data_IF_131082212308
#
_entry.id   IF_131082212308
#
_cell.length_a   1.000
_cell.length_b   1.000
_cell.length_c   1.000
_cell.angle_alpha   90.00
_cell.angle_beta   90.00
_cell.angle_gamma   90.00
#
_symmetry.space_group_name_H-M   'P 1'
#
loop_
_entity.id
_entity.type
_entity.pdbx_description
1 polymer ?
#
# COMPACT_ATOMS: atom_id res chain seq x y z
N UNK A 1 8.05 -12.76 14.85
CA UNK A 1 7.89 -11.85 14.26
C UNK A 1 7.88 -10.87 14.12
N UNK A 2 9.28 -9.91 14.14
CA UNK A 2 8.59 -8.10 14.40
C UNK A 2 8.10 -7.35 12.94
N UNK A 3 7.25 -7.51 12.75
CA UNK A 3 6.51 -6.46 11.80
C UNK A 3 6.19 -5.21 12.68
N UNK A 4 6.15 -4.21 11.53
CA UNK A 4 5.40 -3.17 11.88
C UNK A 4 3.84 -2.91 12.27
N UNK A 5 3.32 -3.42 12.68
CA UNK A 5 2.14 -3.30 13.05
C UNK A 5 1.63 -2.29 12.89
N UNK A 6 0.22 -1.63 11.77
CA UNK A 6 -0.52 -0.86 11.85
C UNK A 6 -1.62 -1.19 11.68
N UNK A 7 -2.35 -0.26 12.94
CA UNK A 7 -4.20 -0.58 13.35
C UNK A 7 -4.56 0.54 12.32
N UNK A 8 -5.62 0.40 11.37
CA UNK A 8 -6.16 1.38 10.53
C UNK A 8 -7.47 1.11 10.49
N UNK A 9 -8.04 2.11 11.44
CA UNK A 9 -9.43 2.32 11.35
C UNK A 9 -10.46 2.78 10.25
N UNK A 10 -11.51 1.73 10.28
CA UNK A 10 -12.45 1.89 9.24
C UNK A 10 -13.69 2.51 9.22
N UNK A 11 -14.13 3.58 8.59
CA UNK A 11 -15.66 4.01 8.85
C UNK A 11 -16.65 3.28 8.34
N UNK A 12 -16.35 1.75 7.58
CA UNK A 12 -17.55 0.81 7.49
C UNK A 12 -17.07 -0.54 8.14
N UNK A 13 -18.53 -1.33 7.66
CA UNK A 13 -18.40 -2.76 8.49
C UNK A 13 -17.48 -3.42 7.40
N UNK A 14 -17.72 -4.39 7.76
CA UNK A 14 -17.21 -5.91 6.51
C UNK A 14 -18.47 -5.84 6.21
N UNK A 15 -17.94 -6.56 4.32
CA UNK A 15 -18.92 -5.94 3.14
C UNK A 15 -18.01 -4.99 2.45
N UNK A 16 -16.95 -4.80 2.57
CA UNK A 16 -15.83 -4.04 1.77
C UNK A 16 -16.73 -3.76 -0.17
N UNK A 17 -16.73 -2.36 -0.48
CA UNK A 17 -16.86 -2.32 -1.57
C UNK A 17 -16.22 -2.51 -2.40
N UNK A 18 -16.36 -2.78 -3.82
CA UNK A 18 -15.36 -3.47 -5.24
C UNK A 18 -13.63 -2.22 -4.97
N UNK A 19 -14.51 -0.94 -4.70
CA UNK A 19 -13.75 0.02 -4.82
C UNK A 19 -12.06 -0.10 -4.02
N UNK A 20 -12.46 -0.86 -3.41
CA UNK A 20 -11.48 -1.39 -2.03
C UNK A 20 -10.46 -2.53 -2.52
N UNK A 21 -11.21 -3.36 -3.59
CA UNK A 21 -10.71 -5.11 -4.26
C UNK A 21 -10.20 -4.10 -5.38
N UNK A 22 -8.83 -3.45 -5.71
CA UNK A 22 -8.61 -2.85 -6.47
C UNK A 22 -7.49 -3.32 -7.68
N UNK A 23 -7.35 -4.48 -8.74
CA UNK A 23 -6.70 -4.93 -9.29
C UNK A 23 -4.73 -4.24 -9.41
N UNK A 24 -3.92 -4.49 -9.35
CA UNK A 24 -2.79 -4.15 -10.18
C UNK A 24 -2.88 -3.46 -11.54
N UNK A 25 -1.90 -2.56 -11.21
CA UNK A 25 -2.31 -1.59 -12.82
C UNK A 25 -1.21 -2.40 -13.32
N UNK A 26 -1.40 -2.19 -14.75
CA UNK A 26 -0.21 -2.43 -15.49
C UNK A 26 0.92 -1.90 -15.48
N UNK A 27 2.57 -2.41 -15.50
CA UNK A 27 3.36 -1.74 -15.84
C UNK A 27 4.40 -2.62 -16.53
N UNK A 28 5.04 -1.23 -17.18
CA UNK A 28 6.52 -1.58 -18.61
C UNK A 28 7.18 -2.11 -17.55
N UNK A 29 8.13 -2.87 -18.74
CA UNK A 29 9.39 -3.71 -17.81
C UNK A 29 10.29 -2.99 -17.16
N UNK A 30 10.71 -1.78 -17.35
CA UNK A 30 11.42 -0.81 -16.20
C UNK A 30 10.61 -0.28 -15.05
N UNK A 31 8.82 -0.20 -15.33
CA UNK A 31 8.37 0.11 -13.95
C UNK A 31 8.60 -1.52 -13.12
N UNK A 32 8.55 -2.60 -13.45
CA UNK A 32 8.27 -4.06 -13.06
C UNK A 32 9.59 -4.68 -12.25
N UNK A 33 10.81 -3.78 -12.68
CA UNK A 33 12.26 -3.77 -12.55
C UNK A 33 12.41 -3.20 -11.34
N UNK A 34 12.01 -1.98 -11.57
CA UNK A 34 11.68 -1.22 -10.21
C UNK A 34 10.79 -1.32 -9.32
N UNK A 35 10.04 -2.40 -9.07
CA UNK A 35 8.99 -2.48 -8.26
C UNK A 35 9.53 -4.02 -7.40
N UNK A 36 10.20 -4.60 -8.47
CA UNK A 36 10.76 -5.67 -7.49
C UNK A 36 11.73 -5.44 -6.57
N UNK A 37 12.36 -4.25 -7.32
CA UNK A 37 13.74 -3.83 -6.03
C UNK A 37 13.59 -3.27 -4.94
N UNK A 38 12.40 -2.50 -5.27
CA UNK A 38 11.56 -1.80 -3.71
C UNK A 38 11.02 -3.32 -3.15
N UNK A 39 10.10 -3.88 -3.22
CA UNK A 39 9.17 -4.78 -3.15
C UNK A 39 10.77 -5.86 -2.20
N UNK A 40 11.73 -6.00 -2.84
CA UNK A 40 12.75 -6.71 -1.98
C UNK A 40 12.80 -6.31 -1.20
N UNK A 41 13.41 -4.79 -1.37
CA UNK A 41 14.10 -4.36 -0.28
C UNK A 41 12.99 -4.25 1.41
N UNK A 42 11.91 -3.97 0.79
CA UNK A 42 10.54 -3.69 1.89
C UNK A 42 10.85 -4.60 2.51
N UNK A 43 10.70 -5.90 1.98
CA UNK A 43 10.53 -7.19 2.72
C UNK A 43 11.82 -7.93 3.68
N UNK A 44 13.22 -7.21 2.62
CA UNK A 44 14.32 -7.81 3.62
C UNK A 44 14.29 -6.49 4.76
N UNK A 45 13.87 -5.50 5.05
CA UNK A 45 13.54 -4.76 6.49
C UNK A 45 12.50 -5.00 7.23
N UNK A 46 11.94 -5.99 6.52
CA UNK A 46 10.56 -6.46 7.71
C UNK A 46 9.20 -4.97 7.49
N UNK A 47 9.76 -4.50 6.92
CA UNK A 47 8.51 -3.24 6.48
C UNK A 47 7.09 -4.26 5.68
N UNK A 48 6.82 -4.75 5.03
CA UNK A 48 5.90 -5.13 4.33
C UNK A 48 5.94 -7.17 4.49
N UNK A 49 5.34 -7.95 4.70
CA UNK A 49 5.29 -9.19 4.71
C UNK A 49 4.56 -9.48 3.29
N UNK A 50 4.81 -10.92 3.40
CA UNK A 50 3.98 -11.86 1.95
C UNK A 50 2.68 -12.53 2.40
N UNK A 51 1.71 -11.99 2.03
CA UNK A 51 0.42 -12.48 2.69
C UNK A 51 0.13 -13.94 2.01
N UNK A 52 -0.09 -14.86 3.17
CA UNK A 52 -0.03 -16.38 2.78
C UNK A 52 -1.58 -16.87 1.56
N UNK A 53 -0.87 -17.80 0.91
CA UNK A 53 -1.69 -18.06 -0.57
C UNK A 53 -2.76 -18.46 0.13
N UNK A 54 -3.05 -19.27 1.25
CA UNK A 54 -4.64 -19.67 1.19
C UNK A 54 -5.51 -18.19 2.16
N UNK A 55 -4.92 -17.16 2.53
CA UNK A 55 -5.31 -16.07 3.35
C UNK A 55 -6.11 -15.12 2.50
N UNK A 56 -7.64 -14.83 2.79
CA UNK A 56 -8.42 -14.36 1.70
C UNK A 56 -7.56 -12.62 2.35
N UNK A 57 -7.63 -11.75 0.89
CA UNK A 57 -7.44 -10.69 0.86
C UNK A 57 -8.67 -9.73 0.91
N UNK A 58 -9.20 -9.14 1.49
CA UNK A 58 -10.43 -8.79 1.00
C UNK A 58 -10.01 -6.63 0.93
N UNK A 59 -8.97 -6.35 0.97
CA UNK A 59 -9.10 -4.96 0.36
C UNK A 59 -7.38 -5.33 -0.07
N UNK A 60 -7.44 -4.44 -1.37
CA UNK A 60 -5.97 -4.00 -2.61
C UNK A 60 -5.71 -2.96 -3.35
N UNK A 61 -5.06 -2.53 -2.63
CA UNK A 61 -4.50 -0.59 -3.44
C UNK A 61 -3.46 -1.00 -4.33
N UNK A 62 -3.43 -0.54 -5.51
CA UNK A 62 -2.29 -0.88 -6.32
C UNK A 62 -1.33 0.20 -6.47
N UNK A 63 -0.28 -0.21 -6.87
CA UNK A 63 1.00 0.57 -6.39
C UNK A 63 1.77 1.17 -7.55
N UNK A 64 2.28 2.10 -8.10
CA UNK A 64 2.81 2.64 -8.95
C UNK A 64 4.27 3.33 -8.86
N UNK A 65 5.09 3.40 -10.01
CA UNK A 65 6.77 4.00 -10.02
C UNK A 65 6.12 5.45 -10.50
N UNK A 66 6.87 6.25 -9.59
CA UNK A 66 7.31 8.01 -10.80
C UNK A 66 8.88 7.75 -10.29
N UNK A 67 8.50 8.93 -11.58
CA UNK A 67 10.59 8.96 -11.57
C UNK A 67 10.68 10.49 -11.61
N UNK A 68 11.39 10.89 -11.34
CA UNK A 68 11.76 11.95 -10.56
C UNK A 68 13.82 12.24 -10.45
N UNK A 69 14.47 13.22 -11.41
CA UNK A 69 15.87 13.44 -11.79
C UNK A 69 16.21 12.44 -11.36
N UNK A 70 15.85 10.94 -12.41
CA UNK A 70 16.77 9.48 -12.32
C UNK A 70 16.85 8.54 -11.39
N UNK A 71 15.63 8.84 -10.28
CA UNK A 71 15.50 8.07 -9.42
C UNK A 71 14.01 8.09 -9.14
N UNK A 72 13.87 6.27 -9.12
CA UNK A 72 12.15 5.82 -9.05
C UNK A 72 11.60 6.34 -7.62
N UNK A 73 10.44 5.83 -7.34
CA UNK A 73 9.71 5.86 -5.56
C UNK A 73 8.62 4.85 -6.28
N UNK A 74 8.23 4.04 -5.28
CA UNK A 74 7.25 2.96 -5.03
C UNK A 74 5.97 4.13 -4.29
N UNK A 75 4.96 4.23 -5.18
CA UNK A 75 3.67 4.88 -4.77
C UNK A 75 2.41 3.73 -4.60
N UNK A 76 1.63 3.96 -3.25
CA UNK A 76 0.19 3.48 -2.88
C UNK A 76 -0.54 4.25 -3.28
N UNK A 77 -1.38 3.94 -4.34
CA UNK A 77 -2.97 4.38 -4.40
C UNK A 77 -3.51 4.23 -3.55
N UNK A 78 -3.58 4.93 -2.55
CA UNK A 78 -4.44 4.76 -1.43
C UNK A 78 -5.84 5.70 -1.22
N UNK A 79 -5.78 6.17 -2.32
CA UNK A 79 -6.87 7.43 -2.55
C UNK A 79 -8.85 6.81 -2.17
N UNK A 80 -8.34 5.46 -2.62
CA UNK A 80 -9.85 4.73 -2.44
C UNK A 80 -9.90 4.15 -0.44
N UNK A 81 -8.97 3.64 -0.26
CA UNK A 81 -8.88 3.17 1.07
C UNK A 81 -9.20 4.75 1.73
N UNK A 82 -8.49 5.64 1.75
CA UNK A 82 -8.39 7.13 2.00
C UNK A 82 -10.11 7.23 2.29
N UNK A 83 -10.83 7.23 1.39
CA UNK A 83 -12.24 7.92 1.73
C UNK A 83 -13.15 6.58 2.69
N UNK A 84 -12.46 5.41 3.43
CA UNK A 84 -13.11 4.62 3.92
C UNK A 84 -12.22 4.57 5.51
N UNK A 85 -11.40 5.26 5.36
CA UNK A 85 -10.11 5.17 6.94
C UNK A 85 -10.87 5.93 7.59
N UNK A 86 -10.96 6.03 8.98
CA UNK A 86 -11.40 7.23 10.22
C UNK A 86 -9.93 7.85 10.22
N UNK A 87 -10.12 9.24 10.51
CA UNK A 87 -8.60 10.44 10.46
C UNK A 87 -8.42 10.07 11.73
N UNK A 88 -6.90 9.70 12.26
CA UNK A 88 -6.22 9.67 13.10
C UNK A 88 -6.07 11.39 13.44
N UNK A 89 -6.51 11.85 14.25
CA UNK A 89 -6.61 13.75 14.47
C UNK A 89 -5.36 14.09 15.57
N UNK A 90 -4.22 13.56 15.58
CA UNK A 90 -3.09 13.93 16.09
C UNK A 90 -2.50 15.25 15.60
N UNK A 91 -2.42 16.67 16.66
CA UNK A 91 -2.72 17.48 16.47
C UNK A 91 -1.18 18.09 15.96
N UNK A 92 -0.93 18.51 14.95
CA UNK A 92 0.73 18.96 13.98
C UNK A 92 0.35 20.27 14.47
N UNK A 93 1.84 20.82 14.97
CA UNK A 93 1.75 22.28 15.32
C UNK A 93 1.95 22.48 13.78
N UNK A 94 1.03 23.99 13.71
CA UNK A 94 1.79 24.86 12.64
C UNK A 94 3.02 25.58 13.05
N UNK A 95 4.06 25.50 12.23
CA UNK A 95 4.60 26.20 11.85
C UNK A 95 4.90 27.80 11.52
#
# INVERSE_FOLDING_TARGET
MFGHEIDISLNIERSYPQLLRRPAYQASPKEREALGIFIKELLDLGVIIKVCQNEEVEITTPVIVAWHNGKSRMIGDFRALKTYTVPDRYPIPRI
#
